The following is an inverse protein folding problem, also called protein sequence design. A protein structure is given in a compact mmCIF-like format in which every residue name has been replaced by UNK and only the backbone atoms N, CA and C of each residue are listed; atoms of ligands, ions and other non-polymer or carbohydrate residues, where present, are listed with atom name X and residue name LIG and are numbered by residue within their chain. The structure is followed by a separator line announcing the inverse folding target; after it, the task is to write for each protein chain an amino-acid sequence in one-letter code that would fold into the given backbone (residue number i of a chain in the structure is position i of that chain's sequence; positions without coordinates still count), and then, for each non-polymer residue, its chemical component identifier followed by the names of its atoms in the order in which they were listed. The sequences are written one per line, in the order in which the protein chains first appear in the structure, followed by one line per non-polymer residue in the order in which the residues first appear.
data_IF_344030762417
#
_entry.id   IF_344030762417
#
_cell.length_a   1.000
_cell.length_b   1.000
_cell.length_c   1.000
_cell.angle_alpha   90.00
_cell.angle_beta   90.00
_cell.angle_gamma   90.00
#
_symmetry.space_group_name_H-M   'P 1'
#
loop_
_entity.id
_entity.type
_entity.pdbx_description
1 polymer ?
#
# COMPACT_ATOMS: atom_id res chain seq x y z
N UNK A 1 -19.89 15.65 -45.31
CA UNK A 1 -20.32 16.49 -43.59
C UNK A 1 -19.54 15.10 -42.46
N UNK A 2 -18.52 15.59 -42.08
CA UNK A 2 -17.87 14.76 -41.42
C UNK A 2 -18.12 14.68 -39.63
N UNK A 3 -18.31 13.84 -39.66
CA UNK A 3 -18.91 13.21 -38.09
C UNK A 3 -18.38 14.07 -36.72
N UNK A 4 -19.59 13.88 -35.96
CA UNK A 4 -19.76 14.32 -34.52
C UNK A 4 -18.88 13.91 -33.67
N UNK A 5 -18.22 15.00 -33.10
CA UNK A 5 -17.28 15.51 -32.04
C UNK A 5 -17.52 14.51 -31.09
N UNK A 6 -17.73 13.20 -30.67
CA UNK A 6 -17.99 12.17 -29.63
C UNK A 6 -16.64 12.38 -28.65
N UNK A 7 -17.22 12.84 -27.47
CA UNK A 7 -16.04 12.70 -25.93
C UNK A 7 -16.38 11.46 -25.33
N UNK A 8 -15.43 10.45 -25.66
CA UNK A 8 -15.73 8.91 -24.92
C UNK A 8 -15.16 8.99 -23.74
N UNK A 9 -14.06 10.15 -23.35
CA UNK A 9 -13.24 9.35 -21.56
C UNK A 9 -14.04 10.69 -20.88
N UNK A 10 -15.09 9.81 -19.97
CA UNK A 10 -15.06 10.57 -18.97
C UNK A 10 -14.26 10.60 -17.57
N UNK A 11 -14.37 11.30 -17.00
CA UNK A 11 -13.84 11.89 -15.67
C UNK A 11 -14.03 10.83 -14.76
N UNK A 12 -13.52 9.67 -14.14
CA UNK A 12 -13.98 8.91 -12.95
C UNK A 12 -14.18 8.94 -11.75
N UNK A 13 -13.58 10.31 -11.17
CA UNK A 13 -13.53 11.06 -10.38
C UNK A 13 -15.09 11.65 -9.07
N UNK A 14 -15.33 10.87 -8.00
CA UNK A 14 -16.39 11.17 -7.67
C UNK A 14 -16.70 12.82 -7.76
N UNK A 15 -17.99 12.89 -8.20
CA UNK A 15 -18.75 14.44 -8.29
C UNK A 15 -17.83 15.17 -9.41
N UNK A 16 -17.38 14.42 -10.65
CA UNK A 16 -16.03 15.12 -11.52
C UNK A 16 -17.25 15.12 -13.10
N UNK A 17 -18.25 15.75 -13.68
CA UNK A 17 -18.86 15.15 -14.55
C UNK A 17 -18.12 15.41 -16.08
N UNK A 18 -16.87 15.91 -16.02
CA UNK A 18 -16.25 16.54 -17.04
C UNK A 18 -16.01 15.04 -17.95
N UNK A 19 -16.12 15.67 -19.33
CA UNK A 19 -16.09 14.79 -20.83
C UNK A 19 -15.13 15.69 -21.78
N UNK A 20 -13.84 14.26 -22.00
CA UNK A 20 -13.18 14.56 -23.45
C UNK A 20 -13.24 13.72 -24.36
N UNK A 21 -12.80 14.48 -25.16
CA UNK A 21 -12.04 14.19 -26.73
C UNK A 21 -11.18 13.14 -26.93
N UNK A 22 -10.37 13.28 -25.90
CA UNK A 22 -8.74 12.52 -25.67
C UNK A 22 -8.88 12.10 -24.94
N UNK A 23 -8.27 10.92 -24.53
CA UNK A 23 -7.52 10.47 -23.10
C UNK A 23 -6.29 11.27 -22.55
N UNK A 24 -5.62 12.36 -23.20
CA UNK A 24 -4.72 13.03 -22.96
C UNK A 24 -5.36 13.90 -22.61
N UNK A 25 -6.18 14.77 -22.77
CA UNK A 25 -7.16 15.35 -22.23
C UNK A 25 -7.33 15.11 -20.68
N UNK A 26 -8.07 14.11 -20.67
CA UNK A 26 -8.77 13.73 -19.30
C UNK A 26 -7.52 13.73 -18.44
N UNK A 27 -6.51 12.97 -18.57
CA UNK A 27 -5.34 12.87 -17.79
C UNK A 27 -4.64 14.21 -17.65
N UNK A 28 -4.71 15.24 -17.97
CA UNK A 28 -4.34 16.36 -18.00
C UNK A 28 -4.79 17.20 -16.88
N UNK A 29 -6.54 16.54 -17.31
CA UNK A 29 -7.41 17.58 -15.74
C UNK A 29 -7.83 16.68 -15.09
N UNK A 30 -6.97 15.47 -14.79
CA UNK A 30 -7.38 14.59 -13.45
C UNK A 30 -5.65 14.91 -12.85
N UNK A 31 -4.64 15.06 -13.88
CA UNK A 31 -3.24 15.70 -12.88
C UNK A 31 -3.42 17.03 -12.66
N UNK A 32 -4.36 17.88 -13.02
CA UNK A 32 -4.39 19.44 -12.33
C UNK A 32 -5.49 19.37 -11.32
N UNK A 33 -6.58 19.35 -11.33
CA UNK A 33 -7.88 19.34 -10.61
C UNK A 33 -7.91 18.17 -9.76
N UNK A 34 -7.54 17.05 -9.69
CA UNK A 34 -7.62 15.98 -9.06
C UNK A 34 -6.56 15.26 -8.33
N UNK A 35 -5.33 15.19 -8.66
CA UNK A 35 -3.89 15.18 -7.83
C UNK A 35 -3.67 16.39 -7.76
N UNK A 36 -3.55 16.26 -6.39
CA UNK A 36 -2.21 17.58 -6.23
C UNK A 36 -0.76 17.03 -6.05
N UNK A 37 -0.64 16.33 -6.94
CA UNK A 37 0.98 16.52 -7.47
C UNK A 37 1.47 17.67 -8.16
N UNK A 38 2.30 18.33 -7.42
CA UNK A 38 2.67 19.57 -7.69
C UNK A 38 3.90 19.39 -9.24
N UNK A 39 3.59 20.36 -10.32
CA UNK A 39 4.25 20.23 -11.91
C UNK A 39 5.94 20.45 -11.67
N UNK A 40 6.34 20.20 -10.52
CA UNK A 40 8.09 20.20 -9.92
C UNK A 40 8.58 19.09 -9.09
N UNK A 41 7.51 17.52 -9.01
CA UNK A 41 7.86 16.79 -8.19
C UNK A 41 8.37 15.62 -9.09
N UNK A 42 10.03 15.69 -8.79
CA UNK A 42 11.04 15.01 -9.35
C UNK A 42 11.01 13.60 -9.43
N UNK A 43 9.62 12.80 -8.07
CA UNK A 43 9.40 12.15 -7.97
C UNK A 43 8.37 11.21 -9.33
N UNK A 44 7.39 11.85 -9.12
CA UNK A 44 6.64 12.02 -10.23
C UNK A 44 6.78 12.31 -11.80
N UNK A 45 8.04 13.05 -12.06
CA UNK A 45 8.98 12.87 -13.04
C UNK A 45 9.76 12.12 -13.81
N UNK A 46 10.43 10.90 -12.90
CA UNK A 46 11.24 10.25 -13.00
C UNK A 46 9.81 8.65 -13.45
N UNK A 47 8.62 8.95 -12.79
CA UNK A 47 7.90 7.96 -12.78
C UNK A 47 7.06 8.41 -14.69
N UNK A 48 7.51 9.59 -14.65
CA UNK A 48 6.63 9.94 -16.27
C UNK A 48 8.21 9.49 -17.51
N UNK A 49 9.09 9.88 -17.02
CA UNK A 49 10.34 9.19 -17.78
C UNK A 49 10.30 7.76 -18.68
N UNK A 50 9.77 7.39 -17.18
CA UNK A 50 9.70 5.50 -17.25
C UNK A 50 8.81 4.90 -18.54
N UNK A 51 7.82 5.69 -18.80
CA UNK A 51 6.91 5.51 -19.39
C UNK A 51 6.70 6.00 -21.10
N UNK A 52 8.16 7.07 -21.18
CA UNK A 52 8.40 7.14 -22.80
C UNK A 52 9.44 5.35 -23.20
N UNK A 53 9.76 4.93 -22.28
CA UNK A 53 10.12 3.50 -23.08
C UNK A 53 9.75 2.22 -22.89
N UNK A 54 8.23 2.43 -23.21
CA UNK A 54 7.69 1.61 -23.35
C UNK A 54 7.07 1.18 -24.71
N UNK A 55 8.59 0.97 -24.98
CA UNK A 55 8.88 0.19 -26.80
C UNK A 55 9.15 -1.61 -25.61
N UNK A 56 8.48 -2.49 -25.97
CA UNK A 56 8.20 -3.75 -25.53
C UNK A 56 8.07 -3.87 -24.32
N UNK A 57 7.37 -4.26 -23.54
CA UNK A 57 7.71 -5.30 -22.49
C UNK A 57 7.03 -7.06 -23.38
N UNK A 58 8.37 -6.91 -23.35
CA UNK A 58 8.76 -8.49 -23.42
C UNK A 58 9.67 -8.87 -21.98
N UNK A 59 9.06 -10.10 -21.85
CA UNK A 59 9.83 -10.41 -20.41
C UNK A 59 11.30 -10.04 -20.56
N UNK A 60 11.41 -9.22 -19.30
CA UNK A 60 12.79 -8.49 -18.64
C UNK A 60 12.39 -8.65 -16.81
N UNK A 61 12.82 -10.00 -16.79
CA UNK A 61 12.51 -10.46 -15.35
C UNK A 61 12.85 -9.36 -14.21
N UNK A 62 11.72 -9.18 -13.34
CA UNK A 62 11.84 -8.57 -11.97
C UNK A 62 12.19 -9.78 -11.17
N UNK A 63 13.64 -9.87 -10.64
CA UNK A 63 14.26 -10.73 -10.56
C UNK A 63 14.06 -11.68 -9.01
N UNK A 64 12.92 -10.91 -8.14
CA UNK A 64 13.03 -10.85 -6.95
C UNK A 64 11.39 -11.17 -6.49
N UNK A 65 10.29 -11.98 -6.93
CA UNK A 65 9.18 -12.06 -6.31
C UNK A 65 9.42 -13.07 -5.29
N UNK A 66 9.16 -12.83 -3.82
CA UNK A 66 8.77 -13.47 -2.78
C UNK A 66 7.46 -14.24 -2.96
N UNK A 67 7.51 -15.55 -3.34
CA UNK A 67 6.51 -16.25 -3.75
C UNK A 67 5.94 -15.58 -2.08
N UNK A 68 4.40 -15.49 -2.02
CA UNK A 68 3.45 -14.79 -0.81
C UNK A 68 2.88 -16.08 -1.02
N UNK A 69 1.94 -16.92 -0.43
CA UNK A 69 0.83 -17.96 -0.27
C UNK A 69 -0.47 -17.37 -0.67
N UNK A 70 -0.43 -18.24 -1.88
CA UNK A 70 -2.02 -17.54 -2.66
C UNK A 70 -2.95 -17.11 -1.88
N UNK A 71 -3.37 -18.03 -0.47
CA UNK A 71 -4.20 -17.16 0.42
C UNK A 71 -3.56 -15.50 0.44
N UNK A 72 -2.72 -15.10 1.31
CA UNK A 72 -2.55 -13.75 1.09
C UNK A 72 -2.54 -13.14 0.00
N UNK A 73 -2.43 -13.73 -1.40
CA UNK A 73 -2.10 -12.50 -2.55
C UNK A 73 -3.70 -12.33 -2.92
N UNK A 74 -4.46 -13.25 -2.72
CA UNK A 74 -6.08 -12.43 -2.81
C UNK A 74 -6.41 -12.22 -1.97
N UNK A 75 -5.98 -11.84 -0.70
CA UNK A 75 -6.51 -10.86 0.35
C UNK A 75 -6.08 -9.17 0.21
N UNK A 76 -4.60 -9.52 -0.42
CA UNK A 76 -4.27 -8.76 -0.81
C UNK A 76 -5.18 -7.63 -2.33
N UNK A 77 -5.22 -8.60 -3.14
CA UNK A 77 -6.40 -8.50 -4.22
C UNK A 77 -7.45 -7.92 -3.84
N UNK A 78 -8.13 -8.84 -2.86
CA UNK A 78 -9.96 -8.07 -2.12
C UNK A 78 -9.52 -6.99 -1.01
N UNK A 79 -8.40 -6.56 -0.91
CA UNK A 79 -8.50 -5.50 0.00
C UNK A 79 -7.94 -4.18 -1.05
N UNK A 80 -7.04 -4.47 -2.22
CA UNK A 80 -7.18 -3.57 -2.89
C UNK A 80 -8.09 -3.12 -3.93
N UNK A 81 -9.35 -3.98 -4.66
CA UNK A 81 -10.40 -3.63 -4.27
C UNK A 81 -11.42 -2.76 -4.12
N UNK A 82 -11.79 -3.25 -2.65
CA UNK A 82 -12.38 -2.52 -1.77
C UNK A 82 -11.66 -0.88 -1.66
N UNK A 83 -10.25 -0.69 -1.10
CA UNK A 83 -9.75 0.42 -1.34
C UNK A 83 -10.21 1.34 -2.43
N UNK A 84 -9.71 0.96 -4.07
CA UNK A 84 -9.79 1.72 -4.80
C UNK A 84 -10.89 1.52 -5.59
N UNK A 85 -11.66 1.10 -5.72
CA UNK A 85 -12.69 0.64 -6.79
C UNK A 85 -14.25 0.92 -5.61
N UNK A 86 -14.30 0.18 -4.53
CA UNK A 86 -15.62 0.77 -3.45
C UNK A 86 -15.35 1.64 -2.43
N UNK A 87 -14.36 2.26 -2.13
CA UNK A 87 -14.19 3.29 -0.90
C UNK A 87 -14.13 2.93 -0.13
N UNK A 88 -14.27 1.48 0.16
CA UNK A 88 -14.00 1.13 1.64
C UNK A 88 -12.54 1.45 2.41
N UNK A 89 -12.65 2.02 3.80
CA UNK A 89 -11.38 2.21 4.89
C UNK A 89 -11.03 1.64 5.74
N UNK A 90 -10.05 0.80 6.30
CA UNK A 90 -10.09 0.30 7.57
C UNK A 90 -9.80 0.74 8.51
N UNK A 91 -11.13 0.57 9.27
CA UNK A 91 -11.01 1.25 10.77
C UNK A 91 -9.99 1.34 11.72
N UNK A 92 -9.15 2.33 12.15
CA UNK A 92 -8.18 2.26 13.54
C UNK A 92 -8.44 3.02 14.36
N UNK A 93 -8.64 2.26 15.49
CA UNK A 93 -6.84 1.32 15.89
C UNK A 93 -7.89 -0.17 15.22
N UNK A 94 -6.62 -0.81 14.71
CA UNK A 94 -6.87 -2.42 14.54
C UNK A 94 -6.39 -2.90 15.74
N UNK A 95 -7.46 -4.22 15.93
CA UNK A 95 -7.05 -5.21 16.76
C UNK A 95 -7.11 -6.76 16.18
N UNK A 96 -6.13 -7.36 16.21
CA UNK A 96 -4.52 -6.89 17.17
C UNK A 96 -3.78 -6.06 15.70
N UNK A 97 -2.77 -5.21 16.65
CA UNK A 97 -2.18 -4.23 15.88
C UNK A 97 -1.25 -5.16 15.46
N UNK A 98 -0.33 -4.36 14.81
CA UNK A 98 1.16 -4.74 14.34
C UNK A 98 2.29 -5.12 14.98
N UNK A 99 2.39 -4.04 16.43
CA UNK A 99 2.68 -4.51 17.63
C UNK A 99 2.70 -5.72 17.93
N UNK A 100 1.25 -6.37 18.28
CA UNK A 100 0.60 -6.94 19.06
C UNK A 100 1.33 -8.86 18.25
N UNK A 101 0.86 -8.46 16.60
CA UNK A 101 1.27 -9.56 15.62
C UNK A 101 2.62 -9.63 15.82
N UNK A 102 3.47 -8.80 15.14
CA UNK A 102 5.45 -8.87 15.42
C UNK A 102 5.31 -9.93 16.84
N UNK A 103 4.91 -9.09 18.20
CA UNK A 103 5.15 -9.78 19.50
C UNK A 103 4.75 -11.24 19.20
N UNK A 104 3.64 -11.80 19.19
CA UNK A 104 3.11 -13.18 19.11
C UNK A 104 4.00 -13.79 18.28
N UNK A 105 4.79 -13.41 16.88
CA UNK A 105 5.76 -13.84 15.92
C UNK A 105 6.83 -14.12 16.43
N UNK A 106 7.49 -13.24 17.42
CA UNK A 106 8.82 -13.45 17.94
C UNK A 106 8.49 -14.75 18.69
N UNK A 107 7.65 -14.32 20.02
CA UNK A 107 7.33 -15.71 20.78
C UNK A 107 7.52 -17.01 19.91
N UNK A 108 7.06 -17.02 19.01
CA UNK A 108 6.85 -18.59 17.79
C UNK A 108 8.91 -18.75 17.54
N UNK A 109 9.59 -17.77 17.47
CA UNK A 109 10.54 -17.83 17.48
C UNK A 109 11.78 -18.60 18.06
N UNK A 110 12.41 -18.93 17.81
CA UNK A 110 13.69 -20.10 18.58
C UNK A 110 15.01 -19.52 18.06
N UNK A 111 14.85 -18.28 16.99
CA UNK A 111 16.22 -17.99 16.56
C UNK A 111 15.98 -16.56 16.93
N UNK A 112 17.40 -16.11 17.59
CA UNK A 112 17.42 -15.16 18.23
C UNK A 112 18.25 -14.26 16.42
N UNK A 113 18.55 -14.08 15.81
CA UNK A 113 18.83 -13.01 14.77
C UNK A 113 17.72 -12.92 14.32
N UNK A 114 16.53 -14.07 14.05
CA UNK A 114 15.09 -13.50 12.96
C UNK A 114 14.70 -12.90 13.96
N UNK A 115 14.14 -12.60 15.60
CA UNK A 115 13.85 -12.09 16.57
C UNK A 115 14.40 -10.42 16.02
N UNK A 116 15.70 -10.41 16.24
CA UNK A 116 16.74 -9.19 15.58
C UNK A 116 15.67 -8.09 14.50
N UNK A 117 15.93 -9.12 13.26
CA UNK A 117 15.01 -8.87 12.30
C UNK A 117 13.42 -8.28 12.35
N UNK A 118 13.01 -9.05 13.26
CA UNK A 118 11.53 -9.01 13.32
C UNK A 118 11.67 -7.16 14.24
N UNK A 119 12.47 -6.83 15.02
CA UNK A 119 12.36 -5.79 15.67
C UNK A 119 12.72 -4.76 15.16
N UNK A 120 13.40 -5.31 14.22
CA UNK A 120 14.11 -4.10 13.23
C UNK A 120 13.35 -3.78 11.74
N UNK A 121 12.56 -4.44 11.41
CA UNK A 121 11.40 -4.18 10.56
C UNK A 121 10.43 -4.16 11.24
N UNK A 122 9.89 -3.70 12.78
CA UNK A 122 8.66 -2.85 13.27
C UNK A 122 9.36 -1.64 12.83
N UNK A 123 10.22 -1.69 13.28
CA UNK A 123 10.46 0.04 13.22
C UNK A 123 10.86 0.48 11.97
N UNK A 124 11.07 -0.29 10.89
CA UNK A 124 10.63 -0.08 9.42
C UNK A 124 9.42 0.08 9.11
N UNK A 125 8.82 -0.54 9.52
CA UNK A 125 7.30 -0.61 9.55
C UNK A 125 7.11 0.87 9.53
N UNK A 126 6.69 1.40 11.03
CA UNK A 126 6.48 2.34 11.81
C UNK A 126 7.12 3.89 10.55
N UNK A 127 8.33 3.70 10.17
CA UNK A 127 8.70 4.88 8.71
C UNK A 127 8.24 4.72 7.76
N UNK A 128 8.00 3.60 7.13
CA UNK A 128 7.16 3.02 5.86
C UNK A 128 5.74 3.08 6.05
N UNK A 129 4.66 2.87 6.75
CA UNK A 129 3.77 3.28 6.70
C UNK A 129 3.12 4.66 6.02
N UNK A 130 3.37 5.74 6.05
CA UNK A 130 3.04 7.04 5.72
C UNK A 130 3.69 6.81 3.98
N UNK A 131 4.59 7.08 3.82
CA UNK A 131 5.68 7.01 2.78
C UNK A 131 4.68 5.46 1.50
N UNK A 132 4.64 4.75 2.18
CA UNK A 132 5.42 3.49 1.26
C UNK A 132 3.55 2.62 1.14
N UNK A 133 3.22 2.81 2.33
CA UNK A 133 2.13 1.80 2.44
C UNK A 133 0.09 2.13 2.16
N UNK A 134 0.52 3.56 2.53
CA UNK A 134 -0.96 4.19 2.41
C UNK A 134 -1.64 4.34 0.70
N UNK A 135 -2.89 4.28 1.34
CA UNK A 135 -3.69 4.60 -0.30
C UNK A 135 -4.27 6.65 -0.23
N UNK A 136 -4.20 7.05 -1.24
CA UNK A 136 -4.58 8.11 -0.96
C UNK A 136 -5.93 8.36 -0.05
N UNK A 137 -6.67 7.34 -0.32
CA UNK A 137 -7.60 7.52 0.78
C UNK A 137 -7.56 7.63 1.84
N UNK A 138 -6.54 6.72 2.57
CA UNK A 138 -6.13 6.74 3.99
C UNK A 138 -5.24 8.05 4.37
N UNK A 139 -4.68 8.52 3.69
CA UNK A 139 -3.59 9.71 4.21
C UNK A 139 -4.30 10.32 5.17
N UNK A 140 -5.61 11.09 4.85
CA UNK A 140 -6.40 11.95 6.07
C UNK A 140 -6.18 11.22 7.57
N UNK A 141 -6.51 9.93 7.45
CA UNK A 141 -6.76 9.12 8.90
C UNK A 141 -5.56 8.73 9.20
N UNK A 142 -4.49 8.61 8.66
CA UNK A 142 -2.81 8.91 9.10
C UNK A 142 -2.35 10.26 8.99
N UNK A 143 -2.72 11.08 8.70
CA UNK A 143 -2.67 12.65 9.48
C UNK A 143 -3.29 13.09 11.06
N UNK A 144 -4.49 12.45 11.24
CA UNK A 144 -5.29 11.94 12.38
C UNK A 144 -4.34 11.16 13.14
N UNK A 145 -3.92 9.94 12.92
CA UNK A 145 -2.94 9.32 13.52
C UNK A 145 -1.80 10.27 14.68
N UNK A 146 -1.09 10.67 13.21
CA UNK A 146 0.22 11.48 13.31
C UNK A 146 0.09 12.54 14.51
N UNK A 147 -1.24 13.36 14.89
CA UNK A 147 -1.75 14.35 15.39
C UNK A 147 -2.08 13.20 17.21
N UNK A 148 -2.09 12.26 17.38
CA UNK A 148 -2.43 11.89 18.37
C UNK A 148 -1.24 10.79 19.15
N UNK A 149 -0.24 10.35 18.49
CA UNK A 149 0.87 9.74 18.31
C UNK A 149 2.03 10.66 19.04
N UNK A 150 2.63 10.65 20.28
CA UNK A 150 3.73 11.08 20.58
C UNK A 150 5.08 10.82 19.89
N UNK A 151 5.40 9.59 19.20
CA UNK A 151 6.52 8.76 18.89
C UNK A 151 6.12 8.00 17.69
N UNK A 152 6.74 7.90 16.93
CA UNK A 152 6.90 6.90 15.74
C UNK A 152 6.48 5.30 15.80
N UNK A 153 7.40 5.24 17.30
CA UNK A 153 6.72 3.74 17.57
C UNK A 153 5.42 3.45 17.86
N UNK A 154 4.58 4.11 18.49
CA UNK A 154 3.37 4.53 18.44
C UNK A 154 2.44 3.89 17.44
N UNK A 155 3.14 4.66 16.03
CA UNK A 155 2.37 3.76 15.18
C UNK A 155 1.61 2.57 14.63
N UNK A 156 2.55 2.05 14.93
CA UNK A 156 2.02 0.10 14.54
C UNK A 156 1.44 -0.29 15.88
N UNK A 157 0.57 0.41 16.98
CA UNK A 157 -0.44 -0.17 17.71
C UNK A 157 -1.64 0.53 16.95
N UNK A 158 -1.63 1.30 15.86
CA UNK A 158 -2.84 1.58 15.69
C UNK A 158 -3.00 1.10 14.19
N UNK A 159 -2.45 0.52 13.12
CA UNK A 159 -2.55 -0.35 12.44
C UNK A 159 -2.54 -1.74 12.10
N UNK A 160 -2.74 -2.63 11.32
CA UNK A 160 -3.08 -4.11 11.59
C UNK A 160 -2.51 -5.04 10.32
N UNK A 161 -2.98 -6.55 10.54
CA UNK A 161 -2.25 -7.34 9.23
C UNK A 161 -2.70 -6.97 7.90
N UNK A 162 -3.74 -5.91 7.88
CA UNK A 162 -3.47 -5.57 6.22
C UNK A 162 -2.43 -4.55 5.59
N UNK A 163 -2.01 -3.75 6.55
CA UNK A 163 -0.82 -2.96 6.25
C UNK A 163 0.33 -3.52 6.78
N UNK A 164 0.27 -4.21 7.17
CA UNK A 164 1.49 -5.34 7.93
C UNK A 164 1.82 -6.44 6.26
N UNK A 165 0.77 -7.06 5.48
CA UNK A 165 0.63 -7.48 4.72
C UNK A 165 1.13 -6.76 3.03
N UNK A 166 1.10 -5.58 3.19
CA UNK A 166 1.27 -4.90 2.15
C UNK A 166 3.22 -4.07 2.08
N UNK A 167 3.44 -4.09 3.51
CA UNK A 167 5.05 -4.18 3.56
C UNK A 167 6.36 -5.51 3.22
N UNK A 168 4.96 -6.84 3.88
CA UNK A 168 5.92 -7.83 3.41
C UNK A 168 5.62 -7.97 1.76
N UNK A 169 4.02 -7.59 1.15
CA UNK A 169 4.92 -7.71 -0.15
C UNK A 169 5.72 -6.99 -1.07
N UNK A 170 5.92 -5.73 -0.42
CA UNK A 170 6.45 -4.74 -1.23
C UNK A 170 7.85 -4.62 -0.82
N UNK A 171 8.52 -5.17 0.73
CA UNK A 171 9.68 -4.74 0.72
C UNK A 171 10.99 -5.67 0.46
N UNK A 172 10.68 -7.17 -0.62
CA UNK A 172 11.76 -7.04 -1.78
C UNK A 172 11.39 -6.65 -2.85
N UNK A 173 10.97 -6.18 -3.14
CA UNK A 173 11.19 -5.09 -4.55
C UNK A 173 12.10 -4.04 -4.17
N UNK A 174 12.02 -3.25 -2.94
CA UNK A 174 12.37 -2.00 -2.47
C UNK A 174 13.89 -2.26 -2.04
N UNK A 175 14.22 -3.74 -1.65
CA UNK A 175 15.52 -4.51 -0.70
C UNK A 175 16.51 -4.53 -2.32
N UNK A 176 15.50 -4.99 -3.29
CA UNK A 176 16.54 -5.18 -4.65
C UNK A 176 16.50 -3.83 -5.14
N UNK A 177 15.73 -2.94 -5.34
CA UNK A 177 16.13 -1.91 -5.65
C UNK A 177 17.53 -0.62 -5.28
N UNK A 178 17.33 -1.63 -3.57
CA UNK A 178 18.89 -0.32 -2.81
C UNK A 178 19.84 -1.25 -2.72
N UNK A 179 19.92 -2.90 -3.38
CA UNK A 179 20.96 -3.63 -3.16
C UNK A 179 21.19 -3.98 -1.70
N UNK A 180 20.52 -4.36 -1.62
CA UNK A 180 20.31 -4.57 -0.09
C UNK A 180 21.24 -5.52 0.44
N UNK A 181 22.98 -6.00 1.45
CA UNK A 181 23.58 -7.07 1.18
C UNK A 181 22.46 -8.16 1.80
N UNK A 182 22.04 -8.06 2.44
CA UNK A 182 21.42 -9.64 3.41
C UNK A 182 20.07 -9.45 2.82
N UNK A 183 19.83 -10.12 1.45
CA UNK A 183 18.69 -10.38 0.49
C UNK A 183 18.15 -11.80 1.01
N UNK A 184 19.04 -13.04 1.54
CA UNK A 184 18.71 -14.25 1.73
C UNK A 184 17.98 -14.58 3.18
N UNK A 185 18.78 -12.95 4.30
CA UNK A 185 17.91 -13.64 5.30
C UNK A 185 16.59 -12.38 5.28
N UNK A 186 16.97 -11.88 4.35
CA UNK A 186 15.52 -11.02 4.31
C UNK A 186 14.39 -11.78 3.91
N UNK A 187 14.74 -12.51 2.83
CA UNK A 187 13.67 -13.71 2.58
C UNK A 187 12.93 -14.27 3.04
N UNK A 188 14.05 -15.67 4.09
CA UNK A 188 13.54 -16.07 5.21
C UNK A 188 12.95 -15.39 5.99
N UNK A 189 13.11 -14.10 6.67
CA UNK A 189 12.66 -13.56 7.70
C UNK A 189 11.34 -13.49 6.93
N UNK A 190 10.88 -13.01 5.46
CA UNK A 190 9.76 -12.81 5.36
C UNK A 190 8.82 -14.03 5.08
N UNK A 191 9.31 -15.26 4.46
CA UNK A 191 8.76 -16.32 4.73
C UNK A 191 8.38 -16.78 5.61
N UNK A 192 9.11 -16.91 6.51
CA UNK A 192 8.40 -16.87 7.82
C UNK A 192 7.27 -16.23 8.50
N UNK A 193 7.31 -15.04 8.39
CA UNK A 193 6.43 -13.96 8.65
C UNK A 193 5.55 -14.31 8.14
N UNK A 194 5.16 -14.85 6.36
CA UNK A 194 3.71 -15.03 5.86
C UNK A 194 3.60 -16.13 6.12
N UNK A 195 4.25 -17.23 6.49
CA UNK A 195 3.89 -18.60 6.93
C UNK A 195 3.25 -18.51 7.91
N UNK A 196 2.88 -17.49 9.25
CA UNK A 196 2.91 -17.34 10.51
C UNK A 196 1.36 -16.44 9.97
N UNK A 197 1.29 -15.54 8.94
CA UNK A 197 0.23 -14.72 8.89
C UNK A 197 -0.68 -15.65 8.67
N UNK A 198 -0.68 -16.41 7.66
CA UNK A 198 -1.51 -17.62 6.61
C UNK A 198 -1.90 -18.17 7.64
N UNK A 199 -1.40 -19.00 8.63
CA UNK A 199 -1.57 -19.94 10.00
C UNK A 199 -2.89 -19.14 10.75
N UNK A 200 -2.27 -17.79 11.13
CA UNK A 200 -3.08 -16.99 11.93
C UNK A 200 -4.00 -16.09 11.21
N UNK A 201 -4.30 -16.40 9.88
CA UNK A 201 -5.15 -15.52 8.71
C UNK A 201 -6.59 -15.17 9.55
N UNK A 202 -7.22 -15.99 10.25
CA UNK A 202 -9.17 -15.96 10.77
C UNK A 202 -8.63 -14.34 11.75
N UNK A 203 -7.64 -14.69 12.63
CA UNK A 203 -6.91 -13.43 13.66
C UNK A 203 -6.18 -12.50 13.40
N UNK A 204 -5.94 -12.40 12.34
CA UNK A 204 -4.96 -11.09 12.15
C UNK A 204 -5.98 -10.43 10.98
N UNK A 205 -6.63 -10.74 10.20
CA UNK A 205 -7.37 -10.01 9.15
C UNK A 205 -8.75 -9.63 9.28
N UNK A 206 -9.14 -8.39 9.43
CA UNK A 206 -10.76 -8.85 9.81
C UNK A 206 -11.38 -8.07 8.59
N UNK A 207 -13.15 -8.68 8.60
CA UNK A 207 -13.44 -8.19 7.49
C UNK A 207 -14.63 -7.19 7.87
N UNK A 208 -14.06 -6.48 9.04
CA UNK A 208 -14.16 -4.84 8.96
C UNK A 208 -13.53 -3.67 8.18
N UNK A 209 -14.63 -3.23 7.44
CA UNK A 209 -14.42 -2.25 6.49
C UNK A 209 -15.54 -1.11 6.53
N UNK A 210 -15.34 -0.02 6.87
CA UNK A 210 -16.16 1.47 6.62
C UNK A 210 -16.32 2.16 5.36
N UNK A 211 -17.68 2.12 4.86
CA UNK A 211 -17.69 2.51 3.53
C UNK A 211 -17.43 4.19 3.72
N UNK A 212 -16.34 4.61 3.02
CA UNK A 212 -16.12 6.19 3.39
C UNK A 212 -17.54 7.22 2.50
N UNK A 213 -18.41 7.85 3.77
CA UNK A 213 -18.73 8.86 3.53
C UNK A 213 -18.48 10.68 3.33
N UNK A 214 -18.63 11.21 1.74
CA UNK A 214 -18.45 12.60 1.84
C UNK A 214 -18.62 13.41 3.22
N UNK A 215 -19.23 13.20 3.87
CA UNK A 215 -19.46 14.27 4.91
C UNK A 215 -19.32 14.06 6.37
N UNK A 216 -18.22 12.55 6.31
CA UNK A 216 -17.53 12.15 7.52
C UNK A 216 -16.48 13.11 7.81
N UNK A 217 -16.88 13.58 9.30
CA UNK A 217 -15.57 15.16 9.79
C UNK A 217 -14.31 13.64 10.20
N UNK A 218 -14.96 13.05 11.06
CA UNK A 218 -13.78 11.68 11.51
C UNK A 218 -14.17 10.66 10.85
N UNK A 219 -12.88 9.81 10.78
CA UNK A 219 -12.59 8.46 9.98
C UNK A 219 -12.54 7.51 11.05
N UNK A 220 -13.01 7.88 12.18
CA UNK A 220 -13.02 6.55 13.09
C UNK A 220 -14.27 5.74 13.11
#
# INVERSE_FOLDING_TARGET
MEEDGKKPHKCKHLGCDKTYVSLRYLRAHETKEHTGCPPECKLCEEFRNRRKTRKKHEDDDIPILMELPQKLCERLMDGNDKMLNNSYLVPLPRTPSVRAILQDFIKTLQDKEIADFAISFYTLFCEMVGPFLLYEIEKKQYQQILTLVKSNDEIGDYYGGEHLLRLVAKLPQIAYEIRFDKMDELKEFLEHLAHFMEENSETIFLEKFFRINPDQKTLF
#
